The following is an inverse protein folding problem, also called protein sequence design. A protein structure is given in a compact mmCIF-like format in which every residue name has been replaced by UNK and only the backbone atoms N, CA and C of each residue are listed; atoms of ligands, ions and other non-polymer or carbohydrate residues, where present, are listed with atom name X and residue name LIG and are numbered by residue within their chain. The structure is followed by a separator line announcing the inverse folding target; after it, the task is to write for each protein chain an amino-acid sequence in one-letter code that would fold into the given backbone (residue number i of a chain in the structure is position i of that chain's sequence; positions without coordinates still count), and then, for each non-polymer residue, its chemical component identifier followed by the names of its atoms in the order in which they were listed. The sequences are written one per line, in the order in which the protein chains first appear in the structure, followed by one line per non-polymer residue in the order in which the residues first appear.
data_IF_499455872234
#
_entry.id   IF_499455872234
#
_cell.length_a   1.000
_cell.length_b   1.000
_cell.length_c   1.000
_cell.angle_alpha   90.00
_cell.angle_beta   90.00
_cell.angle_gamma   90.00
#
_symmetry.space_group_name_H-M   'P 1'
#
loop_
_entity.id
_entity.type
_entity.pdbx_description
1 polymer ?
#
# COMPACT_ATOMS: atom_id res chain seq x y z
N UNK A 1 -14.78 66.63 -45.61
CA UNK A 1 -13.72 66.64 -44.51
C UNK A 1 -12.97 65.00 -44.23
N UNK A 2 -12.43 64.46 -45.25
CA UNK A 2 -10.94 64.48 -44.37
C UNK A 2 -10.63 63.36 -43.00
N UNK A 3 -10.12 62.38 -43.11
CA UNK A 3 -8.74 62.14 -43.71
C UNK A 3 -8.45 60.51 -43.32
N UNK A 4 -7.74 59.77 -43.62
CA UNK A 4 -6.88 58.35 -43.76
C UNK A 4 -6.48 58.38 -42.76
N UNK A 5 -6.07 57.31 -42.34
CA UNK A 5 -4.96 56.80 -41.29
C UNK A 5 -5.01 54.69 -41.67
N UNK A 6 -3.96 54.36 -42.05
CA UNK A 6 -3.55 53.07 -42.15
C UNK A 6 -2.58 52.67 -40.87
N UNK A 7 -2.39 51.65 -40.66
CA UNK A 7 -1.07 50.87 -40.22
C UNK A 7 -1.61 49.31 -39.57
N UNK A 8 -0.79 48.81 -39.54
CA UNK A 8 -0.45 47.37 -39.08
C UNK A 8 -0.55 47.15 -37.79
N UNK A 9 -0.92 46.32 -37.21
CA UNK A 9 -0.63 45.25 -35.86
C UNK A 9 -1.03 44.02 -35.81
N UNK A 10 0.40 43.69 -35.48
CA UNK A 10 0.89 42.03 -35.54
C UNK A 10 -0.04 41.33 -34.87
N UNK A 11 -1.05 40.22 -35.19
CA UNK A 11 -1.23 39.22 -34.67
C UNK A 11 -0.57 38.13 -34.18
N UNK A 12 0.72 38.89 -33.20
CA UNK A 12 1.43 37.83 -32.70
C UNK A 12 0.29 36.59 -32.02
N UNK A 13 0.08 35.37 -32.34
CA UNK A 13 -0.55 34.59 -31.83
C UNK A 13 0.75 33.77 -31.45
N UNK A 14 1.44 34.30 -30.48
CA UNK A 14 1.96 33.17 -29.35
C UNK A 14 1.07 31.89 -28.72
N UNK A 15 1.83 31.19 -29.41
CA UNK A 15 1.52 29.27 -29.26
C UNK A 15 2.50 29.65 -28.12
N UNK A 16 2.10 29.64 -26.53
CA UNK A 16 2.74 29.19 -25.68
C UNK A 16 2.47 27.55 -25.58
N UNK A 17 3.46 26.75 -26.61
CA UNK A 17 3.74 25.53 -26.22
C UNK A 17 4.18 25.17 -24.73
N UNK A 18 2.80 25.15 -23.80
CA UNK A 18 3.27 24.49 -22.69
C UNK A 18 3.38 22.95 -23.24
N UNK A 19 5.26 23.05 -23.05
CA UNK A 19 6.27 21.72 -23.11
C UNK A 19 5.46 21.55 -21.80
N UNK A 20 4.75 20.74 -20.96
CA UNK A 20 4.36 20.09 -19.92
C UNK A 20 5.67 19.41 -20.08
N UNK A 21 6.41 19.38 -19.78
CA UNK A 21 7.40 18.51 -19.04
C UNK A 21 6.94 17.61 -17.66
N UNK A 22 6.35 16.58 -18.06
CA UNK A 22 5.50 15.59 -17.10
C UNK A 22 6.95 15.61 -16.68
N UNK A 23 6.81 16.27 -15.23
CA UNK A 23 7.79 15.77 -14.35
C UNK A 23 7.34 14.30 -13.39
N UNK A 24 7.99 13.29 -14.09
CA UNK A 24 8.12 11.90 -13.92
C UNK A 24 8.46 11.68 -12.46
N UNK A 25 8.01 11.41 -11.64
CA UNK A 25 8.12 11.26 -10.41
C UNK A 25 9.37 10.35 -9.28
N UNK A 26 9.62 9.36 -9.93
CA UNK A 26 10.76 8.37 -10.66
C UNK A 26 12.01 9.02 -10.71
N UNK A 27 13.14 9.01 -10.32
CA UNK A 27 14.15 9.24 -10.86
C UNK A 27 14.65 8.79 -12.23
N UNK A 28 15.49 9.13 -12.94
CA UNK A 28 15.57 8.80 -14.11
C UNK A 28 15.88 6.98 -14.29
N UNK A 29 17.11 6.78 -13.52
CA UNK A 29 17.74 5.85 -12.47
C UNK A 29 16.59 4.73 -12.23
N UNK A 30 15.60 5.05 -11.27
CA UNK A 30 14.18 4.11 -10.65
C UNK A 30 13.58 3.25 -12.75
N UNK A 31 13.54 5.15 -13.34
CA UNK A 31 12.58 4.83 -14.06
C UNK A 31 13.30 3.28 -14.99
N UNK A 32 14.67 3.39 -15.14
CA UNK A 32 15.06 2.40 -16.40
C UNK A 32 15.24 0.88 -15.51
N UNK A 33 15.80 1.21 -14.01
CA UNK A 33 15.62 -0.52 -13.31
C UNK A 33 14.19 -1.16 -13.20
N UNK A 34 12.86 -0.15 -13.29
CA UNK A 34 11.42 -0.83 -12.90
C UNK A 34 10.92 -1.49 -14.60
N UNK A 35 10.97 -2.68 -14.02
CA UNK A 35 10.18 -3.55 -15.25
C UNK A 35 8.87 -3.61 -15.44
N UNK A 36 8.16 -2.94 -15.91
CA UNK A 36 6.77 -2.65 -15.96
C UNK A 36 5.82 -3.78 -16.69
N UNK A 37 4.81 -3.87 -16.77
CA UNK A 37 3.76 -5.42 -17.32
C UNK A 37 4.60 -6.70 -17.81
N UNK A 38 5.01 -6.94 -16.60
CA UNK A 38 5.37 -8.59 -16.27
C UNK A 38 4.25 -9.45 -16.14
N UNK A 39 4.29 -10.34 -17.11
CA UNK A 39 3.29 -11.00 -16.53
C UNK A 39 3.41 -12.56 -16.58
N UNK A 40 2.90 -13.06 -15.33
CA UNK A 40 2.22 -14.77 -15.30
C UNK A 40 1.30 -15.13 -15.09
N UNK A 41 1.22 -16.73 -16.01
CA UNK A 41 0.17 -17.13 -15.98
C UNK A 41 -0.29 -18.14 -14.95
N UNK A 42 -1.73 -18.03 -14.07
CA UNK A 42 -2.22 -19.08 -13.26
C UNK A 42 -2.89 -19.48 -13.66
N UNK A 43 -3.01 -20.85 -13.94
CA UNK A 43 -4.22 -22.16 -14.60
C UNK A 43 -4.15 -20.88 -15.85
N UNK A 44 -5.08 -20.64 -16.36
CA UNK A 44 -5.52 -20.11 -17.99
C UNK A 44 -5.46 -18.35 -17.46
N UNK A 45 -5.04 -17.88 -16.04
CA UNK A 45 -5.64 -16.21 -16.43
C UNK A 45 -4.18 -15.64 -16.44
N UNK A 46 -4.00 -14.87 -17.17
CA UNK A 46 -2.80 -14.19 -17.29
C UNK A 46 -3.42 -12.80 -15.91
N UNK A 47 -1.68 -12.78 -15.46
CA UNK A 47 -1.72 -11.62 -14.12
C UNK A 47 -0.60 -10.49 -14.37
N UNK A 48 -0.69 -9.42 -14.71
CA UNK A 48 0.44 -8.09 -14.20
C UNK A 48 1.00 -8.13 -12.83
N UNK A 49 2.52 -8.30 -13.26
CA UNK A 49 3.07 -7.03 -11.82
C UNK A 49 3.74 -5.85 -12.36
N UNK A 50 4.26 -5.20 -12.05
CA UNK A 50 5.83 -4.84 -11.63
C UNK A 50 6.31 -5.16 -10.83
N UNK A 51 8.03 -5.40 -11.65
CA UNK A 51 9.28 -5.46 -10.44
C UNK A 51 10.72 -4.41 -10.42
N UNK A 52 11.20 -4.44 -9.71
CA UNK A 52 11.94 -3.50 -9.31
C UNK A 52 12.92 -4.34 -8.41
N UNK A 53 14.04 -4.33 -9.19
CA UNK A 53 15.26 -5.36 -8.15
C UNK A 53 16.42 -4.34 -8.56
N UNK A 54 17.20 -3.24 -8.27
CA UNK A 54 18.28 -2.06 -8.35
C UNK A 54 19.45 -3.11 -8.13
N UNK A 55 19.21 -3.93 -7.25
CA UNK A 55 20.82 -4.20 -6.51
C UNK A 55 21.50 -5.50 -6.72
N UNK A 56 20.38 -6.47 -7.81
CA UNK A 56 20.80 -8.29 -7.87
C UNK A 56 21.46 -8.29 -6.52
N UNK A 57 21.35 -8.43 -5.50
CA UNK A 57 22.06 -8.87 -4.06
C UNK A 57 21.73 -9.79 -4.10
N UNK A 58 22.57 -11.01 -3.47
CA UNK A 58 21.81 -12.40 -2.72
C UNK A 58 21.18 -12.26 -1.56
N UNK A 59 20.39 -12.82 -1.23
CA UNK A 59 19.91 -12.93 -0.14
C UNK A 59 18.62 -11.34 -0.01
N UNK A 60 18.55 -10.51 -1.01
CA UNK A 60 17.76 -9.27 -0.91
C UNK A 60 16.80 -9.87 0.12
N UNK A 61 15.93 -9.21 0.38
CA UNK A 61 14.36 -8.68 0.96
C UNK A 61 13.62 -8.36 0.19
N UNK A 62 12.19 -8.92 0.02
CA UNK A 62 11.07 -8.93 -1.23
C UNK A 62 10.16 -8.19 -0.05
N UNK A 63 9.56 -6.77 -0.93
CA UNK A 63 8.35 -6.94 -0.65
C UNK A 63 7.63 -6.29 -1.75
N UNK A 64 5.77 -6.89 -1.35
CA UNK A 64 4.85 -7.03 -2.41
C UNK A 64 4.29 -5.65 -1.96
N UNK A 65 3.51 -4.67 -2.53
CA UNK A 65 2.82 -3.18 -2.43
C UNK A 65 1.50 -3.57 -3.27
N UNK A 66 0.52 -3.56 -2.48
CA UNK A 66 -0.75 -3.89 -2.99
C UNK A 66 -1.43 -2.72 -3.01
N UNK A 67 -2.10 -1.90 -4.65
CA UNK A 67 -3.14 -1.37 -4.47
C UNK A 67 -4.68 -1.40 -3.72
N UNK A 68 -4.96 -0.37 -3.14
CA UNK A 68 -6.58 -0.06 -3.40
C UNK A 68 -7.35 -0.26 -4.00
N UNK A 69 -8.77 -0.38 -3.45
CA UNK A 69 -10.30 -0.99 -4.65
C UNK A 69 -10.23 0.22 -5.64
N UNK A 70 -9.87 0.18 -7.05
CA UNK A 70 -9.87 1.05 -8.41
C UNK A 70 -8.44 1.62 -8.90
N UNK A 71 -7.74 0.79 -7.78
CA UNK A 71 -6.47 1.29 -8.22
C UNK A 71 -5.52 0.45 -9.29
N UNK A 72 -4.31 0.53 -9.60
CA UNK A 72 -3.56 -0.17 -10.43
C UNK A 72 -1.72 -0.30 -9.68
N UNK A 73 -0.87 -1.14 -10.32
CA UNK A 73 0.54 -1.43 -10.12
C UNK A 73 1.12 0.32 -10.63
N UNK A 74 0.22 0.59 -11.70
CA UNK A 74 0.98 1.97 -12.43
C UNK A 74 0.69 3.05 -11.39
N UNK A 75 -0.36 3.17 -10.51
CA UNK A 75 -0.53 3.97 -9.70
C UNK A 75 0.50 3.94 -8.64
N UNK A 76 0.51 2.61 -7.66
CA UNK A 76 1.47 2.74 -6.60
C UNK A 76 3.36 2.63 -6.90
N UNK A 77 3.41 2.73 -8.34
CA UNK A 77 4.83 2.92 -9.22
C UNK A 77 4.99 4.10 -9.90
N UNK A 78 3.99 5.56 -9.53
CA UNK A 78 3.99 6.54 -9.95
C UNK A 78 3.81 7.06 -11.02
N UNK A 79 3.16 5.70 -11.83
CA UNK A 79 3.39 5.93 -13.71
C UNK A 79 2.00 6.50 -14.20
N UNK A 80 0.97 6.72 -13.08
CA UNK A 80 -0.48 7.13 -13.73
C UNK A 80 -0.37 8.60 -12.91
N UNK A 81 -1.22 9.67 -13.31
CA UNK A 81 -1.21 11.04 -12.89
C UNK A 81 -2.04 11.43 -11.58
N UNK A 82 -2.18 10.51 -10.77
CA UNK A 82 -2.43 10.65 -9.68
C UNK A 82 -1.57 10.57 -8.11
N UNK A 83 -1.54 10.74 -7.09
CA UNK A 83 -0.60 10.93 -6.47
C UNK A 83 0.03 10.02 -5.71
N UNK A 84 1.16 9.36 -5.61
CA UNK A 84 1.50 7.93 -4.97
C UNK A 84 2.49 8.15 -3.72
N UNK A 85 1.94 7.76 -2.84
CA UNK A 85 2.39 7.76 -1.36
C UNK A 85 3.58 6.47 -1.19
N UNK A 86 3.58 5.82 -2.16
CA UNK A 86 4.17 4.59 -2.26
C UNK A 86 5.81 5.01 -3.33
N UNK A 87 6.17 6.03 -3.62
CA UNK A 87 7.49 6.77 -4.70
C UNK A 87 8.44 6.04 -3.46
N UNK A 88 8.30 6.88 -2.20
CA UNK A 88 9.32 6.68 -1.03
C UNK A 88 10.19 5.15 -1.20
N UNK A 89 9.80 4.08 -1.39
CA UNK A 89 9.89 2.56 -1.12
C UNK A 89 11.14 2.61 -2.23
N UNK A 90 10.67 3.35 -3.65
CA UNK A 90 12.04 2.97 -4.67
C UNK A 90 13.32 3.19 -4.00
N UNK A 91 13.29 4.52 -3.02
CA UNK A 91 14.37 5.02 -2.55
C UNK A 91 15.16 4.33 -1.76
N UNK A 92 14.40 3.74 -0.41
CA UNK A 92 14.49 2.68 -0.06
C UNK A 92 15.13 1.46 -0.34
N UNK A 93 14.42 1.05 -1.19
CA UNK A 93 14.43 -0.27 -2.26
C UNK A 93 15.96 -0.57 -3.17
N UNK A 94 16.25 0.76 -3.52
CA UNK A 94 17.91 1.20 -4.04
C UNK A 94 18.99 1.21 -2.91
N UNK A 95 18.38 1.77 -1.98
CA UNK A 95 19.86 2.31 -0.71
C UNK A 95 19.84 1.03 0.06
N UNK A 96 18.80 -0.12 0.62
CA UNK A 96 18.73 -1.43 1.43
C UNK A 96 18.90 -2.64 0.13
N UNK A 97 18.60 -2.39 -0.82
CA UNK A 97 19.27 -3.48 -1.54
C UNK A 97 18.01 -4.85 -1.71
N UNK A 98 16.47 -4.02 -1.97
CA UNK A 98 15.38 -4.71 -1.85
C UNK A 98 14.72 -4.35 -3.45
N UNK A 99 14.18 -5.67 -2.90
CA UNK A 99 13.48 -6.15 -3.85
C UNK A 99 11.47 -5.93 -3.76
N UNK A 100 11.28 -5.11 -4.99
CA UNK A 100 9.87 -4.57 -4.83
C UNK A 100 9.08 -5.07 -5.85
N UNK A 101 7.96 -5.96 -5.54
CA UNK A 101 7.05 -6.41 -6.44
C UNK A 101 5.46 -5.72 -6.33
N UNK A 102 4.84 -5.14 -7.17
CA UNK A 102 4.08 -4.86 -7.76
C UNK A 102 2.74 -5.19 -8.27
N UNK A 103 2.26 -6.10 -7.75
CA UNK A 103 0.85 -6.87 -8.34
C UNK A 103 0.14 -6.08 -8.90
N UNK A 104 -0.93 -6.51 -9.97
CA UNK A 104 -1.97 -6.13 -10.37
C UNK A 104 -3.31 -7.06 -9.77
N UNK A 105 -4.46 -6.10 -9.10
CA UNK A 105 -5.67 -6.96 -8.94
C UNK A 105 -6.39 -7.58 -9.97
N UNK A 106 -7.48 -8.01 -10.19
CA UNK A 106 -8.54 -8.31 -11.35
C UNK A 106 -9.62 -7.25 -11.25
N UNK A 107 -9.88 -6.77 -12.64
CA UNK A 107 -11.20 -6.30 -12.61
C UNK A 107 -12.54 -6.88 -11.95
N UNK A 108 -12.74 -6.46 -11.00
CA UNK A 108 -14.26 -6.93 -10.50
C UNK A 108 -15.30 -5.99 -10.81
N UNK A 109 -16.57 -6.35 -9.81
CA UNK A 109 -17.62 -5.76 -10.38
C UNK A 109 -17.66 -3.89 -10.30
N UNK A 110 -18.28 -3.46 -11.23
CA UNK A 110 -18.43 -2.01 -11.39
C UNK A 110 -17.37 -1.52 -11.98
N UNK A 111 -16.44 -2.24 -12.76
CA UNK A 111 -15.33 -2.26 -13.49
C UNK A 111 -14.29 -1.53 -12.43
N UNK A 112 -14.26 -1.86 -11.09
CA UNK A 112 -12.69 -1.51 -10.21
C UNK A 112 -11.94 -2.87 -10.03
N UNK A 113 -10.64 -2.59 -10.11
CA UNK A 113 -9.62 -3.03 -10.20
C UNK A 113 -9.64 -3.52 -8.81
N UNK A 114 -9.31 -4.89 -7.72
CA UNK A 114 -9.16 -4.90 -6.67
C UNK A 114 -8.39 -6.75 -6.69
N UNK A 115 -8.57 -6.73 -4.89
CA UNK A 115 -8.19 -8.03 -4.58
C UNK A 115 -9.13 -8.83 -4.00
N UNK A 116 -9.40 -10.12 -4.21
CA UNK A 116 -10.45 -11.04 -3.38
C UNK A 116 -9.78 -10.74 -2.04
N UNK A 117 -10.29 -9.58 -1.34
CA UNK A 117 -10.02 -9.78 0.39
C UNK A 117 -11.28 -10.72 1.37
N UNK A 118 -11.45 -12.02 0.36
CA UNK A 118 -12.51 -12.33 1.14
C UNK A 118 -13.67 -12.06 2.55
N UNK A 119 -14.13 -11.07 2.45
CA UNK A 119 -14.62 -10.43 3.23
C UNK A 119 -16.44 -11.11 2.39
N UNK A 120 -16.72 -11.69 3.00
CA UNK A 120 -18.09 -12.17 2.89
C UNK A 120 -19.40 -11.37 1.89
N UNK A 121 -19.44 -10.07 2.55
CA UNK A 121 -20.50 -9.13 2.37
C UNK A 121 -19.63 -7.91 1.45
N UNK A 122 -19.01 -8.38 0.68
CA UNK A 122 -18.14 -7.48 0.00
C UNK A 122 -18.67 -7.45 -1.68
N UNK A 123 -19.87 -7.03 -2.51
CA UNK A 123 -20.20 -7.25 -3.64
C UNK A 123 -19.36 -6.80 -4.72
N UNK A 124 -18.65 -5.86 -4.11
CA UNK A 124 -17.50 -4.92 -4.84
C UNK A 124 -16.70 -5.83 -5.40
N UNK A 125 -16.31 -7.09 -4.83
CA UNK A 125 -14.52 -7.36 -4.67
C UNK A 125 -14.74 -8.37 -5.61
N UNK A 126 -13.26 -8.44 -6.33
CA UNK A 126 -13.57 -9.74 -7.28
C UNK A 126 -13.81 -10.89 -6.21
N UNK A 127 -14.25 -11.78 -7.69
CA UNK A 127 -13.83 -13.47 -7.07
C UNK A 127 -13.34 -14.17 -7.43
N UNK A 128 -11.66 -13.37 -7.66
CA UNK A 128 -10.18 -13.94 -8.02
C UNK A 128 -9.72 -14.67 -7.44
N UNK A 129 -8.82 -15.81 -7.51
CA UNK A 129 -7.95 -16.61 -6.64
C UNK A 129 -6.79 -15.92 -6.62
N UNK A 130 -6.60 -15.05 -5.59
CA UNK A 130 -5.60 -14.14 -5.63
C UNK A 130 -4.51 -14.13 -4.48
N UNK A 131 -5.28 -15.65 -3.39
CA UNK A 131 -3.82 -16.07 -3.10
C UNK A 131 -2.88 -16.47 -3.65
N UNK A 132 -3.73 -17.87 -4.71
CA UNK A 132 -3.37 -18.64 -5.80
C UNK A 132 -1.85 -18.08 -6.32
N UNK A 133 -2.39 -16.66 -7.18
CA UNK A 133 -1.73 -15.55 -7.56
C UNK A 133 -0.15 -15.12 -6.73
N UNK A 134 -0.78 -14.65 -5.53
CA UNK A 134 0.46 -14.22 -4.76
C UNK A 134 1.51 -15.63 -4.61
N UNK A 135 0.85 -17.03 -4.19
CA UNK A 135 1.84 -18.41 -4.12
C UNK A 135 2.58 -18.20 -5.41
N UNK A 136 1.86 -18.62 -6.34
CA UNK A 136 2.80 -18.76 -7.95
C UNK A 136 3.89 -17.90 -8.08
N UNK A 137 3.01 -16.44 -7.93
CA UNK A 137 4.07 -15.28 -7.90
C UNK A 137 5.76 -15.53 -7.18
N UNK A 138 5.32 -15.50 -6.10
CA UNK A 138 6.42 -16.04 -5.20
C UNK A 138 7.41 -17.25 -6.17
N UNK A 139 6.95 -18.53 -5.83
CA UNK A 139 7.31 -19.64 -6.37
C UNK A 139 8.03 -19.20 -7.80
N UNK A 140 7.39 -18.40 -8.75
CA UNK A 140 8.36 -18.38 -10.13
C UNK A 140 9.42 -17.11 -9.50
N UNK A 141 9.20 -16.16 -8.98
CA UNK A 141 10.68 -15.36 -8.27
C UNK A 141 11.36 -15.66 -7.66
N UNK A 142 10.78 -16.84 -7.19
CA UNK A 142 12.15 -17.65 -6.20
C UNK A 142 12.98 -18.14 -7.32
N UNK A 143 12.43 -18.87 -8.29
CA UNK A 143 13.84 -19.58 -9.22
C UNK A 143 14.80 -19.06 -10.30
N UNK A 144 14.02 -17.29 -10.24
CA UNK A 144 14.62 -16.13 -11.07
C UNK A 144 15.46 -15.36 -10.75
N UNK A 145 15.25 -15.14 -9.06
CA UNK A 145 15.99 -14.09 -8.55
C UNK A 145 16.12 -14.47 -7.26
N UNK A 146 16.95 -13.59 -6.40
CA UNK A 146 18.15 -14.01 -5.32
C UNK A 146 17.44 -13.75 -4.20
N UNK A 147 16.23 -13.49 -3.84
CA UNK A 147 15.69 -13.29 -2.71
C UNK A 147 16.28 -14.29 -1.35
N UNK A 148 15.86 -13.33 0.07
CA UNK A 148 15.42 -14.58 1.44
C UNK A 148 14.34 -14.81 1.59
N UNK A 149 14.11 -15.80 1.48
CA UNK A 149 12.35 -16.34 1.45
C UNK A 149 11.91 -16.38 2.76
N UNK A 150 12.77 -16.33 3.84
CA UNK A 150 12.13 -15.73 5.19
C UNK A 150 12.51 -14.31 5.35
N UNK A 151 12.48 -13.40 4.38
CA UNK A 151 12.16 -12.10 4.66
C UNK A 151 11.33 -11.47 3.19
N UNK A 152 10.26 -11.84 3.43
CA UNK A 152 9.11 -11.90 2.56
C UNK A 152 8.68 -10.93 3.23
N UNK A 153 8.36 -9.57 2.65
CA UNK A 153 7.01 -8.29 2.77
C UNK A 153 5.80 -8.53 2.59
N UNK A 154 4.83 -7.57 3.05
CA UNK A 154 4.00 -7.47 2.15
C UNK A 154 3.26 -5.88 2.38
N UNK A 155 2.63 -5.01 2.00
CA UNK A 155 1.99 -3.42 2.16
C UNK A 155 0.65 -3.61 1.47
N UNK A 156 -0.48 -3.31 2.06
CA UNK A 156 -1.55 -2.88 1.46
C UNK A 156 -2.27 -1.46 1.73
N UNK A 157 -2.89 -0.72 0.85
CA UNK A 157 -3.68 0.16 1.05
C UNK A 157 -5.24 -0.63 0.91
N UNK A 158 -6.02 -0.08 2.06
CA UNK A 158 -7.55 -0.41 1.41
C UNK A 158 -8.14 -1.33 1.10
N UNK A 159 -8.46 -2.04 0.34
CA UNK A 159 -8.63 -3.43 -0.27
C UNK A 159 -7.37 -4.00 -0.28
N UNK A 160 -6.55 -3.39 -0.56
CA UNK A 160 -5.01 -4.00 -0.65
C UNK A 160 -4.48 -4.28 1.09
N UNK A 161 -5.12 -3.21 2.36
CA UNK A 161 -5.01 -3.56 2.97
C UNK A 161 -5.47 -4.84 3.69
N UNK A 162 -6.84 -4.94 3.37
CA UNK A 162 -7.73 -5.96 3.74
C UNK A 162 -6.81 -7.15 2.86
N UNK A 163 -6.50 -6.91 1.76
CA UNK A 163 -5.94 -8.83 1.43
C UNK A 163 -4.78 -8.96 2.13
N UNK A 164 -3.84 -8.14 2.50
CA UNK A 164 -2.59 -8.48 3.07
C UNK A 164 -2.67 -9.15 4.35
N UNK A 165 -3.87 -8.75 4.51
CA UNK A 165 -4.89 -9.48 6.22
C UNK A 165 -5.26 -11.13 5.90
N UNK A 166 -5.82 -11.12 4.58
CA UNK A 166 -6.21 -12.27 3.98
C UNK A 166 -4.55 -13.16 3.58
N UNK A 167 -4.22 -12.67 3.07
CA UNK A 167 -2.92 -13.33 3.04
C UNK A 167 -2.03 -14.03 4.22
N UNK A 168 -2.01 -12.73 5.39
CA UNK A 168 -1.29 -13.51 7.04
C UNK A 168 -2.16 -14.59 7.22
N UNK A 169 -3.65 -15.15 6.90
CA UNK A 169 -4.61 -15.72 7.53
C UNK A 169 -4.58 -17.13 6.86
N UNK A 170 -4.03 -16.69 5.55
CA UNK A 170 -4.28 -18.08 4.79
C UNK A 170 -2.52 -18.75 4.59
N UNK A 171 -2.12 -17.62 4.14
CA UNK A 171 -0.35 -18.27 3.98
C UNK A 171 0.69 -17.41 4.84
N UNK A 172 0.46 -17.69 6.32
CA UNK A 172 1.43 -16.81 7.22
C UNK A 172 2.68 -17.69 6.60
N UNK A 173 2.69 -18.97 6.33
CA UNK A 173 4.45 -19.32 6.53
C UNK A 173 4.95 -19.05 4.97
N UNK A 174 4.59 -18.09 3.88
CA UNK A 174 5.03 -17.61 2.70
C UNK A 174 5.78 -15.97 3.08
N UNK A 175 4.99 -15.52 4.37
CA UNK A 175 5.54 -13.72 4.45
C UNK A 175 6.45 -13.66 6.02
N UNK A 176 7.21 -13.09 6.20
CA UNK A 176 7.30 -12.61 7.56
C UNK A 176 6.97 -11.74 8.31
N UNK A 177 6.31 -10.61 7.41
CA UNK A 177 5.49 -9.52 8.14
C UNK A 177 4.34 -8.71 7.21
N UNK A 178 3.55 -7.99 8.13
CA UNK A 178 2.90 -7.18 6.56
C UNK A 178 2.09 -6.22 7.27
N UNK A 179 2.17 -4.83 6.62
CA UNK A 179 1.65 -3.40 7.07
C UNK A 179 -0.41 -3.40 6.01
N UNK A 180 -0.96 -2.93 6.52
CA UNK A 180 -1.99 -2.60 6.49
C UNK A 180 -2.88 -1.47 6.76
N UNK A 181 -2.95 -0.21 5.61
CA UNK A 181 -3.04 1.16 5.73
C UNK A 181 -4.27 1.21 5.03
N UNK A 182 -4.97 1.90 6.24
CA UNK A 182 -6.49 2.47 5.99
C UNK A 182 -7.36 1.15 6.10
N UNK A 183 -7.24 0.24 6.43
CA UNK A 183 -8.18 -1.07 6.53
C UNK A 183 -7.90 -1.53 8.04
N UNK A 184 -9.24 -2.29 8.26
CA UNK A 184 -9.60 -2.78 9.49
C UNK A 184 -9.67 -4.29 9.49
N UNK A 185 -9.88 -5.31 10.13
CA UNK A 185 -10.11 -6.62 9.96
C UNK A 185 -11.89 -6.45 9.31
N UNK A 186 -11.70 -7.60 8.51
CA UNK A 186 -13.46 -8.02 8.42
C UNK A 186 -14.01 -7.83 9.50
N UNK A 187 -15.40 -7.75 9.34
CA UNK A 187 -16.64 -8.61 10.53
C UNK A 187 -17.19 -9.89 10.07
N UNK A 188 -16.99 -10.21 8.49
CA UNK A 188 -17.41 -11.12 8.31
C UNK A 188 -16.61 -11.57 7.47
N UNK A 189 -15.90 -12.92 7.94
CA UNK A 189 -15.16 -13.30 6.62
C UNK A 189 -15.19 -14.64 6.32
N UNK A 190 -14.97 -14.75 5.20
CA UNK A 190 -14.86 -16.66 4.71
C UNK A 190 -13.87 -17.05 4.90
N UNK A 191 -12.65 -16.53 5.28
CA UNK A 191 -11.45 -17.16 4.58
C UNK A 191 -11.01 -17.94 5.79
N UNK A 192 -9.62 -18.83 5.30
CA UNK A 192 -9.49 -20.02 6.36
C UNK A 192 -8.54 -19.23 6.98
N UNK A 193 -8.62 -19.75 8.17
CA UNK A 193 -7.97 -18.87 9.52
C UNK A 193 -6.75 -20.07 9.93
N UNK A 194 -5.91 -19.81 9.57
CA UNK A 194 -4.08 -20.12 10.60
C UNK A 194 -3.91 -19.46 11.89
N UNK A 195 -3.55 -20.33 12.54
CA UNK A 195 -2.90 -19.44 13.69
C UNK A 195 -1.48 -19.06 14.03
N UNK A 196 -0.87 -19.41 12.50
CA UNK A 196 0.60 -19.28 12.24
C UNK A 196 0.51 -17.60 13.23
N UNK A 197 2.12 -17.21 14.28
CA UNK A 197 2.08 -16.09 14.76
C UNK A 197 2.40 -15.26 12.86
N UNK A 198 2.06 -13.50 13.08
CA UNK A 198 3.05 -13.31 11.41
C UNK A 198 2.95 -11.71 12.46
N UNK A 199 4.23 -11.28 12.02
CA UNK A 199 4.44 -9.57 13.07
C UNK A 199 3.17 -8.61 11.69
N UNK A 200 2.31 -7.44 12.63
CA UNK A 200 1.14 -7.16 11.54
C UNK A 200 1.72 -5.51 12.22
N UNK A 201 1.44 -5.00 10.98
CA UNK A 201 1.27 -3.10 11.27
C UNK A 201 0.22 -2.89 10.73
N UNK A 202 -0.66 -1.51 11.27
CA UNK A 202 -1.69 -0.99 11.09
C UNK A 202 -1.26 0.38 11.08
N UNK A 203 -2.03 1.39 10.04
CA UNK A 203 -1.70 3.02 9.91
C UNK A 203 -3.33 3.49 9.56
N UNK A 204 -4.00 3.36 10.46
CA UNK A 204 -5.51 4.01 10.18
C UNK A 204 -5.38 5.32 11.09
N UNK A 205 -6.65 6.01 10.13
CA UNK A 205 -7.12 7.43 10.36
C UNK A 205 -8.05 7.05 11.01
N UNK A 206 -8.39 7.95 11.95
CA UNK A 206 -9.83 8.67 13.51
C UNK A 206 -10.67 8.88 12.51
N UNK A 207 -10.29 9.35 11.00
CA UNK A 207 -11.23 10.26 10.79
C UNK A 207 -11.65 10.02 9.53
N UNK A 208 -11.61 8.35 8.97
CA UNK A 208 -11.78 7.88 7.74
C UNK A 208 -12.91 7.33 7.20
N UNK A 209 -13.15 8.57 6.10
CA UNK A 209 -14.79 8.62 6.03
C UNK A 209 -15.03 7.33 5.07
N UNK A 210 -14.50 6.30 4.92
CA UNK A 210 -14.72 5.40 3.77
C UNK A 210 -14.49 4.07 5.01
N UNK A 211 -13.53 3.97 5.29
CA UNK A 211 -13.33 2.84 6.05
C UNK A 211 -13.18 3.27 7.87
N UNK A 212 -14.35 3.13 8.31
CA UNK A 212 -14.40 3.70 10.07
C UNK A 212 -13.69 3.19 10.79
N UNK A 213 -12.86 4.38 11.40
CA UNK A 213 -11.89 3.57 12.86
C UNK A 213 -12.48 2.96 13.81
N UNK A 214 -13.99 3.00 13.90
CA UNK A 214 -14.25 2.46 15.21
C UNK A 214 -15.03 0.90 14.55
N UNK A 215 -15.11 1.13 13.38
CA UNK A 215 -15.71 -0.22 12.85
C UNK A 215 -17.32 0.25 12.14
N UNK A 216 -17.64 -0.98 11.21
CA UNK A 216 -19.01 -0.34 10.58
C UNK A 216 -19.05 -1.05 9.54
N UNK A 217 -20.36 -0.87 8.67
CA UNK A 217 -20.57 -0.61 7.22
C UNK A 217 -19.67 0.01 6.45
N UNK A 218 -19.22 -0.60 5.45
CA UNK A 218 -18.78 0.14 3.90
C UNK A 218 -19.59 -0.80 3.23
N UNK A 219 -19.24 0.82 1.98
CA UNK A 219 -19.16 0.41 0.51
C UNK A 219 -18.90 -1.15 0.05
N UNK A 220 -17.91 -1.80 0.51
CA UNK A 220 -17.41 -3.06 0.72
C UNK A 220 -17.35 -3.98 1.35
N UNK A 221 -18.45 -3.73 2.28
CA UNK A 221 -18.58 -4.75 3.37
C UNK A 221 -18.25 -4.38 4.69
N UNK A 222 -18.39 -5.07 5.93
CA UNK A 222 -18.43 -4.65 7.38
C UNK A 222 -17.40 -4.78 7.84
N UNK A 223 -16.82 -4.06 8.43
CA UNK A 223 -15.44 -4.01 9.17
C UNK A 223 -15.40 -3.86 10.78
N UNK A 224 -15.04 -4.68 11.99
CA UNK A 224 -14.36 -4.16 13.03
C UNK A 224 -13.61 -3.52 13.17
N UNK A 225 -13.81 -2.53 14.47
CA UNK A 225 -12.79 -1.64 14.55
C UNK A 225 -11.50 -1.64 14.41
N UNK A 226 -10.63 -0.49 14.38
CA UNK A 226 -8.79 -0.57 14.23
C UNK A 226 -8.63 -1.49 15.51
N UNK A 227 -9.39 -0.86 16.74
CA UNK A 227 -8.62 -1.32 18.38
C UNK A 227 -9.21 -2.83 18.15
N UNK A 228 -10.16 -3.20 17.43
CA UNK A 228 -10.40 -4.72 17.49
C UNK A 228 -9.57 -5.67 16.96
N UNK A 229 -9.05 -4.82 15.67
CA UNK A 229 -8.39 -5.31 14.89
C UNK A 229 -6.89 -5.74 15.42
N UNK A 230 -6.67 -4.84 16.12
CA UNK A 230 -5.05 -4.51 17.04
C UNK A 230 -5.17 -5.78 17.95
N UNK A 231 -6.46 -5.94 18.70
CA UNK A 231 -6.45 -6.81 19.82
C UNK A 231 -6.03 -8.42 19.38
N UNK A 232 -6.99 -8.85 17.81
CA UNK A 232 -7.46 -9.39 17.15
C UNK A 232 -5.92 -10.45 16.88
N UNK A 233 -4.77 -9.68 16.51
CA UNK A 233 -3.64 -9.52 16.11
C UNK A 233 -2.53 -9.91 17.34
N UNK A 234 -2.87 -9.17 18.86
CA UNK A 234 -2.35 -9.24 19.93
C UNK A 234 -2.28 -10.67 20.42
N UNK A 235 -3.83 -11.06 20.43
CA UNK A 235 -3.85 -12.26 20.68
C UNK A 235 -3.44 -13.65 19.85
N UNK A 236 -3.35 -13.08 18.25
CA UNK A 236 -2.86 -13.96 17.63
C UNK A 236 -1.26 -14.32 17.60
N UNK A 237 -0.48 -12.96 17.87
CA UNK A 237 0.54 -13.15 18.04
C UNK A 237 1.62 -13.50 19.71
N UNK A 238 0.26 -13.31 20.42
CA UNK A 238 0.72 -13.93 21.79
C UNK A 238 1.82 -12.68 21.99
N UNK A 239 1.37 -11.13 21.79
CA UNK A 239 1.87 -10.31 22.23
C UNK A 239 2.19 -10.14 23.48
N UNK A 240 2.82 -9.07 24.38
CA UNK A 240 2.16 -8.48 25.31
C UNK A 240 1.30 -7.47 24.90
N UNK A 241 0.35 -7.26 25.95
CA UNK A 241 -1.21 -6.38 25.95
C UNK A 241 -0.90 -4.84 26.14
N UNK A 242 0.39 -4.74 27.20
CA UNK A 242 0.57 -3.32 27.41
C UNK A 242 2.06 -2.87 25.88
N UNK A 243 0.97 -1.68 25.04
CA UNK A 243 2.16 -1.58 24.42
C UNK A 243 3.49 -0.49 24.83
N UNK A 244 4.26 0.42 24.07
CA UNK A 244 5.57 0.65 24.00
C UNK A 244 4.96 2.29 23.03
N UNK A 245 4.44 3.23 23.77
CA UNK A 245 3.69 4.59 23.09
C UNK A 245 4.54 5.40 22.93
N UNK A 246 4.89 6.27 21.35
CA UNK A 246 5.31 7.19 20.94
C UNK A 246 4.30 7.90 20.46
N UNK A 247 5.06 9.18 20.63
CA UNK A 247 3.95 10.45 19.89
C UNK A 247 5.26 11.01 18.87
N UNK A 248 4.56 11.16 17.73
CA UNK A 248 5.38 12.06 16.79
C UNK A 248 5.31 13.67 16.85
N UNK A 249 5.82 14.54 16.54
CA UNK A 249 5.47 15.96 16.15
C UNK A 249 4.35 16.35 15.60
N UNK A 250 3.69 17.18 16.04
CA UNK A 250 2.54 16.93 15.52
C UNK A 250 2.78 18.98 14.03
N UNK A 251 3.22 18.68 13.01
CA UNK A 251 3.31 20.00 12.32
C UNK A 251 2.09 20.11 10.76
N UNK A 252 1.26 18.58 10.96
CA UNK A 252 0.32 18.79 10.51
C UNK A 252 -1.19 18.95 11.37
N UNK A 253 -2.22 18.74 10.16
CA UNK A 253 -3.27 19.44 10.57
C UNK A 253 -3.81 17.42 11.38
N UNK A 254 -3.37 16.71 11.75
CA UNK A 254 -3.76 15.34 12.01
C UNK A 254 -2.49 14.83 12.96
N UNK A 255 -2.59 13.93 13.78
CA UNK A 255 -1.35 13.77 15.13
C UNK A 255 -1.13 12.25 15.10
N UNK A 256 -0.38 11.49 14.81
CA UNK A 256 0.24 10.42 14.76
C UNK A 256 0.69 9.70 16.10
N UNK A 257 -0.05 8.57 16.50
CA UNK A 257 0.73 8.34 18.18
C UNK A 257 0.67 6.83 17.65
N UNK A 258 2.06 6.22 17.66
CA UNK A 258 2.23 4.78 17.63
C UNK A 258 2.40 3.99 18.63
N UNK A 259 1.88 2.84 18.78
CA UNK A 259 1.86 1.68 19.97
C UNK A 259 1.85 0.48 19.49
N UNK A 260 3.35 0.01 19.65
CA UNK A 260 4.22 -1.36 19.91
C UNK A 260 3.43 -2.31 21.22
N UNK A 261 3.37 -3.36 20.62
CA UNK A 261 2.93 -4.41 21.00
C UNK A 261 4.35 -5.82 21.23
N UNK A 262 5.07 -6.01 21.59
CA UNK A 262 6.04 -6.43 21.57
C UNK A 262 6.36 -7.83 22.35
N UNK A 263 7.36 -8.80 22.33
CA UNK A 263 7.71 -10.31 22.60
C UNK A 263 6.49 -11.12 22.47
N UNK A 264 5.92 -11.10 21.29
CA UNK A 264 5.16 -12.42 20.71
C UNK A 264 5.79 -13.42 20.36
N UNK A 265 4.97 -14.36 19.93
CA UNK A 265 5.39 -15.98 19.71
C UNK A 265 6.47 -16.00 18.58
N UNK A 266 7.91 -16.31 18.58
CA UNK A 266 8.82 -16.39 17.65
C UNK A 266 9.46 -14.78 17.57
N UNK A 267 9.21 -13.87 18.02
CA UNK A 267 9.47 -12.93 18.61
C UNK A 267 8.82 -11.79 17.48
N UNK A 268 7.64 -12.27 17.18
CA UNK A 268 6.42 -11.01 16.27
C UNK A 268 6.37 -9.87 17.44
N UNK A 269 5.71 -9.22 16.87
CA UNK A 269 5.23 -7.87 17.03
C UNK A 269 3.61 -7.69 16.48
N UNK A 270 3.10 -6.70 17.48
CA UNK A 270 1.71 -5.69 16.56
C UNK A 270 1.93 -4.41 16.66
N UNK A 271 1.82 -3.43 15.89
CA UNK A 271 2.12 -2.44 15.63
C UNK A 271 0.78 -1.54 14.88
N UNK A 272 0.17 -0.35 15.73
CA UNK A 272 -0.40 0.63 15.52
C UNK A 272 -0.09 1.86 15.39
N UNK A 273 -0.11 2.78 14.17
CA UNK A 273 0.22 4.20 14.07
C UNK A 273 -1.71 4.75 13.88
N UNK A 274 -2.00 5.55 14.95
CA UNK A 274 -3.08 5.95 14.89
C UNK A 274 -2.99 6.89 14.28
N UNK A 275 -3.98 7.81 13.43
CA UNK A 275 -3.49 8.97 12.89
C UNK A 275 -4.61 9.82 13.45
N UNK A 276 -4.59 10.43 13.99
CA UNK A 276 -5.90 11.38 14.69
C UNK A 276 -6.14 12.26 14.29
N UNK A 277 -7.15 12.60 13.63
CA UNK A 277 -7.69 13.12 12.24
C UNK A 277 -7.09 13.19 10.88
N UNK A 278 -6.96 11.92 10.69
CA UNK A 278 -6.49 11.27 9.57
C UNK A 278 -7.77 10.56 9.12
N UNK A 279 -7.90 10.97 7.53
CA UNK A 279 -8.67 10.28 6.61
C UNK A 279 -8.30 8.79 6.00
N UNK A 280 -8.83 8.30 5.14
CA UNK A 280 -8.62 7.38 4.35
C UNK A 280 -7.50 7.78 3.23
N UNK A 281 -6.25 7.92 3.96
CA UNK A 281 -4.74 7.80 2.84
C UNK A 281 -3.57 7.77 3.71
N UNK A 282 -2.67 7.26 3.17
CA UNK A 282 -1.46 6.63 3.68
C UNK A 282 -0.95 8.41 4.11
N UNK A 283 -0.31 7.78 5.07
CA UNK A 283 0.66 9.20 5.76
C UNK A 283 1.92 9.64 4.75
N UNK A 284 2.08 10.81 3.97
CA UNK A 284 3.12 10.57 3.20
C UNK A 284 3.68 12.54 3.51
N UNK A 285 5.06 12.86 3.61
CA UNK A 285 5.57 14.13 3.66
C UNK A 285 5.36 14.52 1.94
N UNK A 286 6.43 13.87 1.15
CA UNK A 286 6.80 13.66 -0.12
C UNK A 286 5.39 13.81 -0.98
N UNK A 287 4.77 12.73 -0.78
CA UNK A 287 3.70 12.41 -2.29
C UNK A 287 2.09 12.77 -1.64
N UNK A 288 1.55 14.34 -1.32
CA UNK A 288 0.49 14.92 -1.34
C UNK A 288 -0.45 14.80 -2.40
N UNK A 289 -1.69 14.27 -1.63
CA UNK A 289 -2.99 14.31 -3.08
C UNK A 289 -3.37 15.60 -2.76
N UNK A 290 -4.30 15.82 -4.05
CA UNK A 290 -4.82 17.08 -4.34
C UNK A 290 -6.13 17.80 -3.26
N UNK A 291 -6.16 18.66 -3.03
CA UNK A 291 -7.48 19.08 -2.19
C UNK A 291 -8.42 18.36 -2.68
N UNK A 292 -8.84 18.24 -3.68
CA UNK A 292 -10.40 17.80 -4.30
C UNK A 292 -10.16 16.01 -3.82
N UNK A 293 -8.88 15.44 -3.63
CA UNK A 293 -8.99 14.00 -3.27
C UNK A 293 -8.94 14.26 -2.03
N UNK A 294 -8.50 15.14 -1.05
CA UNK A 294 -8.32 15.32 0.61
C UNK A 294 -9.95 15.37 1.27
N UNK A 295 -10.63 16.15 0.16
CA UNK A 295 -12.02 16.33 0.69
C UNK A 295 -13.08 15.44 0.24
N UNK A 296 -12.69 14.42 -0.21
CA UNK A 296 -13.45 13.22 -0.70
C UNK A 296 -12.74 11.99 0.89
N UNK A 297 -11.65 11.85 0.65
CA UNK A 297 -10.40 10.94 1.75
C UNK A 297 -10.55 11.43 2.48
N UNK A 298 -10.65 12.47 3.13
CA UNK A 298 -10.46 13.39 4.11
C UNK A 298 -8.78 13.18 4.43
N UNK A 299 -8.34 14.03 5.95
CA UNK A 299 -6.67 14.91 5.93
C UNK A 299 -5.65 13.67 5.70
N UNK A 300 -4.98 13.93 4.68
CA UNK A 300 -3.77 13.00 5.03
C UNK A 300 -2.44 13.76 5.59
N UNK A 301 -2.45 12.60 6.93
CA UNK A 301 -0.99 12.81 7.59
C UNK A 301 0.24 13.53 6.92
N UNK A 302 0.98 14.52 7.22
CA UNK A 302 2.46 14.92 6.53
C UNK A 302 3.31 15.14 7.19
N UNK A 303 3.48 14.27 8.40
CA UNK A 303 4.47 14.36 9.67
C UNK A 303 5.47 13.44 9.39
N UNK A 304 4.85 12.35 9.22
CA UNK A 304 5.55 11.06 8.50
C UNK A 304 5.25 10.49 7.51
N UNK A 305 6.32 9.60 6.79
CA UNK A 305 6.17 8.95 5.58
C UNK A 305 6.27 7.47 6.17
N UNK A 306 5.08 6.71 5.48
CA UNK A 306 4.83 5.38 5.82
C UNK A 306 5.63 4.57 5.12
N UNK A 307 6.38 4.55 4.00
CA UNK A 307 7.13 3.67 3.78
C UNK A 307 8.57 3.60 4.38
N UNK A 308 9.13 4.44 5.41
CA UNK A 308 10.19 4.72 5.87
C UNK A 308 9.50 4.23 7.07
N UNK A 309 8.66 4.41 8.03
CA UNK A 309 8.04 3.79 9.45
C UNK A 309 7.66 2.39 8.91
N UNK A 310 6.93 1.69 8.07
CA UNK A 310 7.05 0.52 7.61
C UNK A 310 8.39 -0.81 7.58
N UNK A 311 9.12 0.32 6.72
CA UNK A 311 10.36 -0.50 6.30
C UNK A 311 11.48 -0.28 7.78
N UNK A 312 11.02 0.40 8.76
CA UNK A 312 11.87 0.61 10.51
C UNK A 312 11.44 -0.95 10.49
N UNK A 313 10.12 -1.37 11.14
CA UNK A 313 9.22 -2.28 11.53
C UNK A 313 10.13 -3.46 10.51
N UNK A 314 10.31 -3.70 9.63
CA UNK A 314 10.57 -4.77 8.87
C UNK A 314 11.29 -5.67 8.90
N UNK A 315 12.67 -4.44 8.85
CA UNK A 315 14.16 -4.82 8.64
C UNK A 315 14.84 -5.69 9.27
N UNK A 316 14.22 -5.54 10.57
CA UNK A 316 15.02 -6.41 11.41
C UNK A 316 14.54 -7.99 11.43
N UNK A 317 13.01 -8.45 10.96
CA UNK A 317 12.72 -9.83 10.96
C UNK A 317 12.71 -10.48 9.97
N UNK A 318 12.89 -11.61 10.48
CA UNK A 318 13.64 -13.18 9.76
C UNK A 318 12.68 -14.20 9.95
N UNK A 319 11.55 -14.73 9.47
CA UNK A 319 10.92 -15.58 9.71
C UNK A 319 12.00 -17.00 10.01
N UNK A 320 11.63 -17.67 11.28
CA UNK A 320 12.03 -18.47 12.01
C UNK A 320 11.51 -20.02 11.23
#
# INVERSE_FOLDING_TARGET
MNLKICWNELLYVVLLTLMSCSSTRLTKEHRNTLQTNQHISIKVIERSYHLFNPSQKANSPIIFLFHGNGGSADNIAGLSHVKAPYIPWFDIAANEGLILVIPDGTIGPKNSQGWNDCRNDAPRIPASDDVGFITTLLDTLKTSLRFDDRKVFMVGTSNGGHFVMRLAQEIPHRMTAFASIVASGPANSKCSISTIPVSALFMNGTADPLVPYLGGNTENGTVISTDSSITYWIKRNGTQTAPIITEFPQKSSSKVISYRYAQGVNGTEVMLYRVEGGGHIEPSRRERYSFLWTSFAGSQNGDIESAEEIWAFFKGKVRK
#
